data_IF_162474934322
#
_entry.id   IF_162474934322
#
_cell.length_a   1.000
_cell.length_b   1.000
_cell.length_c   1.000
_cell.angle_alpha   90.00
_cell.angle_beta   90.00
_cell.angle_gamma   90.00
#
_symmetry.space_group_name_H-M   'P 1'
#
loop_
_entity.id
_entity.type
_entity.pdbx_description
1 polymer ?
#
# COMPACT_ATOMS: atom_id res chain seq x y z
N UNK A 1 11.88 -5.93 5.84
CA UNK A 1 12.60 -5.89 5.88
C UNK A 1 13.67 -4.30 5.44
N UNK A 2 13.36 -3.84 3.89
CA UNK A 2 13.97 -2.83 3.98
C UNK A 2 13.57 -1.62 4.16
N UNK A 3 12.09 -1.54 4.68
CA UNK A 3 11.09 -0.46 5.25
C UNK A 3 12.10 -0.21 6.75
N UNK A 4 12.18 -1.17 7.28
CA UNK A 4 13.18 -1.37 8.89
C UNK A 4 14.63 -0.63 8.36
N UNK A 5 14.77 -1.26 7.82
CA UNK A 5 16.57 -1.07 7.16
C UNK A 5 16.61 0.36 7.19
N UNK A 6 15.42 1.11 5.95
CA UNK A 6 15.83 2.14 5.58
C UNK A 6 15.42 3.32 6.64
N UNK A 7 14.20 2.93 7.53
CA UNK A 7 14.50 3.68 8.83
C UNK A 7 15.23 3.85 10.02
N UNK A 8 15.95 2.63 10.38
CA UNK A 8 17.30 3.05 11.00
C UNK A 8 18.16 3.58 10.46
N UNK A 9 18.40 3.38 9.20
CA UNK A 9 19.27 4.10 8.56
C UNK A 9 19.05 6.08 8.65
N UNK A 10 17.26 6.53 8.87
CA UNK A 10 17.82 7.39 8.92
C UNK A 10 16.98 7.96 7.64
N UNK A 11 17.34 7.04 6.73
CA UNK A 11 16.53 7.63 4.91
C UNK A 11 14.83 7.94 5.17
N UNK A 12 14.16 7.55 6.23
CA UNK A 12 12.65 8.02 6.18
C UNK A 12 12.80 9.86 6.56
N UNK A 13 13.60 9.94 7.70
CA UNK A 13 13.68 11.40 7.94
C UNK A 13 14.16 12.31 7.06
N UNK A 14 15.01 11.78 6.13
CA UNK A 14 15.18 12.86 4.91
C UNK A 14 14.22 12.57 3.63
N UNK A 15 13.58 11.74 3.67
CA UNK A 15 12.79 12.16 3.23
C UNK A 15 11.39 12.84 3.09
N UNK A 16 11.06 12.50 4.74
CA UNK A 16 10.41 13.78 5.53
C UNK A 16 10.62 15.23 5.63
N UNK A 17 12.08 15.49 5.85
CA UNK A 17 12.37 16.87 5.45
C UNK A 17 12.31 17.38 4.14
N UNK A 18 12.68 16.38 3.05
CA UNK A 18 12.78 16.81 1.56
C UNK A 18 11.51 17.04 1.41
N UNK A 19 10.41 16.13 1.64
CA UNK A 19 8.68 16.49 0.88
C UNK A 19 8.33 17.91 2.12
N UNK A 20 8.93 18.01 3.18
CA UNK A 20 8.58 19.06 4.11
C UNK A 20 9.38 20.37 3.10
N UNK A 21 10.58 20.71 3.24
CA UNK A 21 10.67 21.88 2.20
C UNK A 21 10.36 21.86 0.92
N UNK A 22 10.11 21.10 0.24
CA UNK A 22 9.02 21.48 -1.15
C UNK A 22 7.61 21.94 -0.69
N UNK A 23 6.98 21.39 0.36
CA UNK A 23 5.42 21.48 -0.26
C UNK A 23 4.84 22.21 0.87
N UNK A 24 5.77 22.34 1.64
CA UNK A 24 4.87 22.67 3.59
C UNK A 24 4.50 23.88 3.43
N UNK A 25 5.15 25.14 2.11
CA UNK A 25 4.44 26.59 2.03
C UNK A 25 2.72 26.49 1.62
N UNK A 26 2.54 24.90 1.20
CA UNK A 26 1.01 25.13 1.14
C UNK A 26 -0.09 24.92 2.58
N UNK A 27 -1.25 25.77 2.18
CA UNK A 27 -1.97 25.09 3.93
C UNK A 27 -1.98 23.78 4.02
N UNK A 28 -2.15 24.02 5.32
CA UNK A 28 -2.08 21.69 5.55
C UNK A 28 -0.72 21.48 5.08
N UNK A 29 0.25 22.23 4.47
CA UNK A 29 1.50 21.47 3.72
C UNK A 29 2.59 20.75 4.51
N UNK A 30 2.32 20.55 5.58
CA UNK A 30 2.79 19.50 6.30
C UNK A 30 2.93 18.03 6.63
N UNK A 31 0.95 18.62 6.75
CA UNK A 31 0.23 17.02 6.10
C UNK A 31 0.15 16.65 4.73
N UNK A 32 0.58 17.66 4.45
CA UNK A 32 0.64 16.98 2.49
C UNK A 32 1.90 16.30 2.69
N UNK A 33 2.93 17.41 2.75
CA UNK A 33 4.43 16.65 3.12
C UNK A 33 4.62 15.27 3.67
N UNK A 34 3.66 15.04 4.83
CA UNK A 34 3.71 13.93 5.25
C UNK A 34 2.90 12.83 4.52
N UNK A 35 1.78 13.29 3.65
CA UNK A 35 1.54 12.19 2.88
C UNK A 35 2.13 12.06 1.72
N UNK A 36 3.32 12.86 0.98
CA UNK A 36 3.88 12.27 0.02
C UNK A 36 5.07 11.92 0.19
N UNK A 37 5.71 12.36 2.22
CA UNK A 37 6.77 11.52 2.11
C UNK A 37 6.10 9.87 2.61
N UNK A 38 4.90 9.19 3.09
CA UNK A 38 4.69 8.24 3.45
C UNK A 38 4.59 7.50 1.95
N UNK A 39 3.84 8.15 0.93
CA UNK A 39 3.70 7.25 -0.45
C UNK A 39 5.20 7.16 -1.07
N UNK A 40 6.46 7.97 -0.63
CA UNK A 40 7.43 7.91 -1.13
C UNK A 40 8.33 6.61 -0.50
N UNK A 41 7.89 6.57 0.76
CA UNK A 41 8.35 5.28 1.84
C UNK A 41 7.45 4.06 1.65
N UNK A 42 6.20 4.32 1.44
CA UNK A 42 5.77 3.12 1.16
C UNK A 42 5.80 2.22 -0.29
N UNK A 43 6.58 2.78 -1.31
CA UNK A 43 7.28 2.10 -2.79
C UNK A 43 8.82 1.31 -2.26
N UNK A 44 8.85 1.47 -0.83
CA UNK A 44 10.39 0.87 -0.33
C UNK A 44 9.65 -0.28 0.82
N UNK A 45 8.91 0.03 1.45
CA UNK A 45 8.59 -0.44 2.71
C UNK A 45 7.43 -1.78 2.50
N UNK A 46 6.33 -1.15 1.62
CA UNK A 46 5.38 -2.33 0.87
C UNK A 46 4.87 -2.59 2.11
N UNK A 47 4.43 -2.12 3.05
CA UNK A 47 3.75 -2.73 4.52
C UNK A 47 3.47 -0.91 5.38
N UNK A 48 1.50 -1.23 5.39
CA UNK A 48 0.82 -0.05 5.79
C UNK A 48 1.23 0.26 7.18
N UNK A 49 0.66 -0.59 7.89
CA UNK A 49 0.62 -0.45 9.56
C UNK A 49 2.67 -0.14 9.51
N UNK A 50 3.12 -0.98 9.04
CA UNK A 50 4.82 -0.20 9.51
C UNK A 50 4.94 1.21 9.14
N UNK A 51 5.03 1.71 7.60
CA UNK A 51 4.85 2.69 7.38
C UNK A 51 4.01 3.92 8.39
N UNK A 52 2.87 3.81 8.50
CA UNK A 52 1.92 4.54 9.45
C UNK A 52 2.86 4.21 11.11
N UNK A 53 3.49 3.28 11.44
CA UNK A 53 4.05 3.83 12.99
C UNK A 53 5.24 4.26 12.61
N UNK A 54 6.29 4.08 11.78
CA UNK A 54 7.32 5.08 11.32
C UNK A 54 7.17 6.02 11.07
N UNK A 55 5.65 6.92 10.40
CA UNK A 55 5.70 8.21 10.40
C UNK A 55 4.93 8.75 11.37
N UNK A 56 4.25 8.00 12.13
CA UNK A 56 3.65 8.50 13.54
C UNK A 56 4.59 8.95 14.58
N UNK A 57 6.19 8.48 14.52
CA UNK A 57 7.04 8.74 15.50
C UNK A 57 8.02 9.65 14.65
N UNK A 58 7.67 10.25 13.64
CA UNK A 58 8.25 11.60 12.95
C UNK A 58 7.72 13.10 12.68
N UNK A 59 6.06 12.08 11.82
CA UNK A 59 5.72 13.46 11.34
C UNK A 59 4.50 13.86 12.52
N UNK A 60 4.20 13.26 13.03
CA UNK A 60 3.49 13.63 14.46
C UNK A 60 3.67 14.58 15.14
N UNK A 61 4.54 14.23 15.71
CA UNK A 61 5.34 15.29 17.15
C UNK A 61 5.80 16.41 16.37
N UNK A 62 5.97 16.84 14.96
CA UNK A 62 6.39 17.63 14.08
C UNK A 62 5.04 18.56 13.68
N UNK A 63 4.16 18.28 13.53
CA UNK A 63 2.84 18.62 13.14
C UNK A 63 1.93 19.16 14.72
N UNK A 64 1.87 18.74 15.86
CA UNK A 64 2.02 19.00 16.62
C UNK A 64 2.28 19.70 17.36
N UNK A 65 3.65 20.52 17.13
CA UNK A 65 4.80 21.67 17.73
C UNK A 65 4.37 22.82 16.53
N UNK A 66 4.17 22.54 15.62
CA UNK A 66 3.29 23.86 14.96
C UNK A 66 1.84 24.09 15.07
N UNK A 67 0.63 23.32 15.74
CA UNK A 67 -0.12 23.79 16.18
C UNK A 67 -1.57 23.38 15.47
N UNK A 68 -1.08 22.20 15.31
CA UNK A 68 -1.96 21.04 13.97
C UNK A 68 -2.59 19.97 15.25
N UNK A 69 -4.25 20.14 14.70
CA UNK A 69 -5.17 19.26 15.94
C UNK A 69 -4.24 17.62 15.58
N UNK A 70 -4.37 17.42 16.79
CA UNK A 70 -4.05 15.61 17.60
C UNK A 70 -4.57 14.79 16.41
N UNK A 71 -6.18 14.75 16.36
CA UNK A 71 -6.66 14.16 15.94
C UNK A 71 -6.57 13.78 13.85
N UNK A 72 -6.44 15.33 13.51
CA UNK A 72 -6.26 15.63 12.23
C UNK A 72 -4.44 14.93 11.87
N UNK A 73 -3.52 15.27 12.79
CA UNK A 73 -1.95 14.83 12.90
C UNK A 73 -2.25 13.23 12.28
N UNK A 74 -2.88 12.41 13.74
CA UNK A 74 -3.09 10.89 13.52
C UNK A 74 -3.92 10.72 12.56
N UNK A 75 -4.70 10.93 12.08
CA UNK A 75 -5.85 10.71 10.52
C UNK A 75 -4.91 11.24 9.50
N UNK A 76 -3.91 11.67 9.28
CA UNK A 76 -2.81 12.27 7.98
C UNK A 76 -2.32 10.95 7.73
N UNK A 77 -1.59 10.91 8.88
CA UNK A 77 -0.58 9.47 9.18
C UNK A 77 -1.52 8.15 8.69
N UNK A 78 -2.37 8.19 9.29
CA UNK A 78 -3.14 6.62 9.47
C UNK A 78 -3.41 6.89 7.49
N UNK A 79 -3.87 7.42 7.14
CA UNK A 79 -4.20 7.60 5.87
C UNK A 79 -3.07 7.27 4.65
N UNK A 80 -1.87 8.48 4.76
CA UNK A 80 -0.71 8.19 4.55
C UNK A 80 -0.44 6.89 4.14
N UNK A 81 -0.44 5.95 5.25
CA UNK A 81 0.21 4.76 6.08
C UNK A 81 -0.58 3.90 4.56
N UNK A 82 -1.60 3.71 4.31
CA UNK A 82 -2.49 2.75 2.97
C UNK A 82 -2.12 3.01 2.09
N UNK A 83 -1.13 4.15 1.94
CA UNK A 83 -0.72 4.55 0.49
C UNK A 83 0.23 3.47 0.06
N UNK A 84 0.99 2.44 1.04
CA UNK A 84 1.84 1.21 1.01
C UNK A 84 1.19 0.31 0.41
N UNK A 85 0.37 -0.26 0.40
CA UNK A 85 -1.12 -1.69 0.26
C UNK A 85 -0.77 -0.96 -1.14
N UNK A 86 -1.45 -0.28 -2.14
CA UNK A 86 -0.81 0.44 -3.41
C UNK A 86 -0.05 0.71 -4.13
N UNK A 87 1.13 0.98 -4.16
CA UNK A 87 2.17 1.81 -4.19
C UNK A 87 3.51 0.62 -4.76
N UNK A 88 3.99 0.30 -5.77
CA UNK A 88 4.73 -1.13 -5.38
C UNK A 88 6.08 -0.44 -4.93
N UNK A 89 6.68 -2.01 -4.32
CA UNK A 89 6.28 -3.22 -3.90
C UNK A 89 5.38 -3.57 -2.89
N UNK A 90 3.97 -3.48 -2.84
CA UNK A 90 3.17 -4.12 -1.52
C UNK A 90 3.08 -5.47 -1.69
N UNK A 91 2.95 -5.49 -0.03
CA UNK A 91 3.02 -6.86 0.57
C UNK A 91 1.48 -7.70 0.44
N UNK A 92 0.35 -6.64 0.04
CA UNK A 92 -1.09 -7.34 0.22
C UNK A 92 -1.01 -7.39 -1.39
N UNK A 93 -0.74 -6.55 -2.02
CA UNK A 93 -0.85 -6.90 -3.38
C UNK A 93 -0.14 -8.21 -4.19
N UNK A 94 1.23 -8.58 -3.43
CA UNK A 94 1.68 -9.73 -3.03
C UNK A 94 0.93 -10.97 -3.26
N UNK A 95 0.85 -11.08 -1.91
CA UNK A 95 -0.72 -11.85 -1.18
C UNK A 95 -2.10 -12.18 -2.17
N UNK A 96 -2.83 -11.34 -2.48
CA UNK A 96 -3.56 -11.52 -3.06
C UNK A 96 -3.37 -11.89 -4.24
N UNK A 97 -2.29 -11.56 -5.49
CA UNK A 97 -1.87 -12.40 -6.37
C UNK A 97 -1.52 -13.74 -6.26
N UNK A 98 -0.83 -14.22 -5.25
CA UNK A 98 -0.88 -15.60 -4.75
C UNK A 98 -2.00 -16.80 -4.37
N UNK A 99 -2.92 -15.66 -3.87
CA UNK A 99 -4.14 -16.49 -3.31
C UNK A 99 -4.53 -16.54 -4.76
N UNK A 100 -5.29 -15.71 -5.43
CA UNK A 100 -6.06 -15.83 -6.89
C UNK A 100 -5.03 -16.28 -8.02
N UNK A 101 -4.23 -16.42 -7.93
CA UNK A 101 -2.86 -17.09 -8.83
C UNK A 101 -3.22 -15.72 -10.03
N UNK A 102 -2.89 -14.68 -10.12
CA UNK A 102 -2.25 -14.06 -10.83
C UNK A 102 -1.08 -13.54 -10.73
N UNK A 103 -0.63 -13.03 -11.97
CA UNK A 103 0.76 -12.37 -11.96
C UNK A 103 0.81 -11.21 -11.44
N UNK A 104 2.03 -11.48 -10.38
CA UNK A 104 2.34 -10.21 -9.35
C UNK A 104 2.88 -9.20 -10.02
N UNK A 105 3.71 -9.11 -11.12
CA UNK A 105 4.39 -7.94 -11.58
C UNK A 105 3.06 -7.18 -12.28
N UNK A 106 2.23 -7.92 -12.93
CA UNK A 106 0.65 -6.92 -14.08
C UNK A 106 0.36 -6.19 -12.69
N UNK A 107 -0.07 -6.77 -11.46
CA UNK A 107 -0.71 -6.63 -10.80
C UNK A 107 -0.20 -5.58 -9.12
N UNK A 108 0.79 -5.53 -9.59
CA UNK A 108 2.17 -4.36 -8.64
C UNK A 108 2.03 -3.13 -9.59
N UNK A 109 2.40 -3.29 -11.01
CA UNK A 109 2.03 -2.36 -12.20
C UNK A 109 0.99 -1.56 -12.33
N UNK A 110 0.08 -2.10 -12.11
CA UNK A 110 -1.64 -1.73 -11.96
C UNK A 110 -2.12 -1.05 -10.62
N UNK A 111 -1.38 -1.19 -9.14
CA UNK A 111 -0.99 -0.48 -8.16
C UNK A 111 -0.70 0.92 -8.32
N UNK A 112 0.38 0.69 -9.42
CA UNK A 112 1.09 2.33 -9.49
C UNK A 112 0.13 3.55 -9.59
N UNK A 113 -0.49 3.18 -10.65
CA UNK A 113 -1.51 4.61 -10.97
C UNK A 113 -2.65 5.08 -9.84
N UNK A 114 -3.68 4.14 -9.20
CA UNK A 114 -4.54 4.15 -8.08
C UNK A 114 -3.98 4.78 -7.30
N UNK A 115 -2.48 4.13 -7.13
CA UNK A 115 -1.82 4.39 -5.38
C UNK A 115 -1.08 6.00 -5.59
N UNK A 116 -0.69 6.25 -6.28
CA UNK A 116 -0.51 8.07 -7.05
C UNK A 116 -1.84 8.68 -6.73
N UNK A 117 -2.22 8.46 -7.48
CA UNK A 117 -4.12 9.08 -7.31
C UNK A 117 -4.71 9.57 -6.20
N UNK A 118 -4.41 8.04 -5.37
CA UNK A 118 -4.81 8.18 -4.14
C UNK A 118 -4.19 9.36 -3.09
N UNK A 119 -2.86 9.27 -3.34
CA UNK A 119 -1.91 10.42 -2.80
C UNK A 119 -2.35 12.08 -3.56
N UNK A 120 -2.51 11.82 -4.12
CA UNK A 120 -2.95 13.19 -5.14
C UNK A 120 -4.50 13.64 -4.43
N UNK A 121 -5.00 12.79 -4.17
CA UNK A 121 -6.78 13.09 -3.60
C UNK A 121 -6.46 13.16 -2.32
N UNK A 122 -5.60 12.54 -1.40
CA UNK A 122 -5.38 12.61 -0.02
C UNK A 122 -4.26 14.10 0.34
N UNK A 123 -3.67 14.93 -0.87
CA UNK A 123 -2.91 15.76 -0.71
C UNK A 123 -4.75 17.15 -1.10
N UNK A 124 -4.96 16.96 -1.57
CA UNK A 124 -5.92 17.73 -2.00
C UNK A 124 -7.10 17.73 -1.29
N UNK A 125 -7.28 16.92 -0.59
CA UNK A 125 -8.65 17.02 0.69
C UNK A 125 -7.69 17.80 1.72
N UNK A 126 -6.51 17.34 2.37
CA UNK A 126 -5.89 18.08 2.83
C UNK A 126 -5.78 19.60 3.48
N UNK A 127 -5.42 20.59 1.96
CA UNK A 127 -5.64 21.56 1.32
C UNK A 127 -7.12 21.92 1.44
N UNK A 128 -7.81 21.44 1.07
CA UNK A 128 -9.32 21.61 1.21
C UNK A 128 -9.46 22.02 2.44
N UNK A 129 -9.50 21.08 3.98
CA UNK A 129 -10.11 21.15 5.19
C UNK A 129 -9.22 22.33 5.79
N UNK A 130 -7.26 22.47 5.70
CA UNK A 130 -6.77 23.54 6.12
C UNK A 130 -7.69 24.72 5.08
N UNK A 131 -7.99 25.18 4.12
CA UNK A 131 -8.54 26.31 3.58
C UNK A 131 -9.96 26.27 4.58
N UNK A 132 -10.75 25.35 4.32
CA UNK A 132 -12.15 25.44 5.31
C UNK A 132 -12.67 25.41 6.49
N UNK A 133 -11.18 24.73 7.00
CA UNK A 133 -11.05 25.17 9.05
C UNK A 133 -10.13 25.88 9.64
N UNK A 134 -9.94 27.23 9.78
CA UNK A 134 -9.14 27.53 10.24
C UNK A 134 -8.62 27.37 11.42
N UNK A 135 -7.44 27.31 11.19
CA UNK A 135 -6.25 26.22 12.40
C UNK A 135 -5.79 25.09 12.30
N UNK A 136 -6.67 24.29 11.21
CA UNK A 136 -6.31 22.87 11.39
C UNK A 136 -5.24 22.67 10.18
N UNK A 137 -4.06 23.57 9.42
CA UNK A 137 -3.05 23.36 9.21
C UNK A 137 -2.74 24.58 8.53
N UNK A 138 -1.55 25.34 10.07
CA UNK A 138 -1.19 26.60 9.55
C UNK A 138 0.24 26.08 8.21
N UNK A 139 0.15 26.87 7.09
CA UNK A 139 1.32 27.03 5.94
C UNK A 139 2.92 27.02 7.22
N UNK A 140 4.04 26.07 6.51
CA UNK A 140 5.30 26.81 7.02
C UNK A 140 5.66 27.20 6.15
N UNK A 141 5.81 28.48 6.31
CA UNK A 141 6.77 29.01 5.13
C UNK A 141 8.10 29.44 5.22
N UNK A 142 9.04 29.81 4.35
CA UNK A 142 10.51 30.49 4.82
C UNK A 142 11.37 29.46 4.16
N UNK A 143 10.88 28.75 3.40
CA UNK A 143 11.99 27.71 2.75
C UNK A 143 12.66 28.36 1.09
N UNK A 144 14.71 28.69 1.58
CA UNK A 144 15.13 29.18 0.42
C UNK A 144 15.32 28.13 -0.73
N UNK A 145 15.32 28.08 -1.95
CA UNK A 145 15.58 27.04 -3.24
C UNK A 145 16.97 26.69 -2.69
N UNK A 146 17.67 27.10 -2.40
CA UNK A 146 18.77 26.67 -1.64
C UNK A 146 18.93 25.56 -0.68
N UNK A 147 17.85 25.68 0.54
CA UNK A 147 17.35 24.81 1.55
C UNK A 147 16.60 23.68 0.50
N UNK A 148 15.45 23.87 -0.15
CA UNK A 148 14.72 22.87 -1.09
C UNK A 148 16.29 21.94 -1.54
N UNK A 149 16.69 22.60 -2.66
CA UNK A 149 18.21 22.00 -3.29
C UNK A 149 18.69 20.95 -2.58
N UNK A 150 19.05 21.46 -1.45
CA UNK A 150 20.40 20.59 0.03
C UNK A 150 19.30 19.57 0.50
N UNK A 151 17.96 19.47 0.91
CA UNK A 151 17.26 18.55 0.91
C UNK A 151 17.05 17.35 -0.12
N UNK A 152 17.41 17.43 -0.86
CA UNK A 152 16.87 16.30 -2.02
C UNK A 152 18.13 15.12 -2.27
N UNK A 153 19.40 15.62 -2.16
CA UNK A 153 20.50 14.38 -2.24
C UNK A 153 20.29 13.35 -0.69
N UNK A 154 19.70 14.09 0.64
CA UNK A 154 19.68 12.66 1.38
C UNK A 154 18.56 12.15 1.14
N UNK A 155 17.38 12.01 0.42
CA UNK A 155 16.34 11.52 0.17
C UNK A 155 16.74 10.27 -1.15
N UNK A 156 17.54 11.10 -1.92
CA UNK A 156 17.93 10.48 -3.42
C UNK A 156 18.17 9.18 -2.94
N UNK A 157 18.82 7.95 -1.69
CA UNK A 157 19.44 6.25 -1.90
C UNK A 157 17.63 5.94 -1.93
N UNK A 158 16.38 6.87 -1.20
CA UNK A 158 15.63 6.32 -1.49
C UNK A 158 14.90 5.70 -2.85
N UNK A 159 14.87 6.51 -3.60
CA UNK A 159 14.63 6.90 -5.29
C UNK A 159 15.70 5.75 -5.79
N UNK A 160 16.82 5.72 -5.32
CA UNK A 160 17.57 4.85 -5.97
C UNK A 160 17.44 3.52 -5.59
N UNK A 161 16.62 2.90 -4.37
CA UNK A 161 16.34 2.09 -4.20
C UNK A 161 14.91 1.55 -4.92
N UNK A 162 13.84 2.61 -5.02
CA UNK A 162 12.83 2.07 -6.17
C UNK A 162 12.86 1.80 -6.97
N UNK A 163 14.02 2.72 -8.16
CA UNK A 163 14.31 2.85 -9.63
C UNK A 163 14.93 1.73 -9.46
N UNK A 164 16.14 1.11 -8.54
CA UNK A 164 16.79 -0.52 -8.71
C UNK A 164 15.98 -1.57 -8.92
N UNK A 165 14.37 -1.47 -7.95
CA UNK A 165 13.75 -2.72 -7.81
C UNK A 165 13.14 -2.68 -9.05
N UNK A 166 12.04 -1.36 -8.97
CA UNK A 166 11.49 -1.13 -11.19
C UNK A 166 12.03 -1.88 -11.89
N UNK A 167 13.44 -1.62 -12.24
CA UNK A 167 14.56 -1.61 -13.26
C UNK A 167 14.70 -3.13 -13.18
N UNK A 168 14.54 -3.73 -12.09
CA UNK A 168 14.93 -5.43 -12.30
C UNK A 168 14.00 -6.29 -12.34
N UNK A 169 12.61 -5.73 -11.88
CA UNK A 169 11.38 -6.15 -12.18
C UNK A 169 10.99 -6.65 -13.82
N UNK A 170 10.84 -4.72 -14.10
CA UNK A 170 10.13 -4.29 -15.41
C UNK A 170 10.67 -4.38 -16.50
N UNK A 171 11.99 -4.46 -16.35
CA UNK A 171 13.24 -4.39 -17.92
C UNK A 171 12.79 -3.45 -18.68
N UNK A 172 12.52 -1.71 -17.75
CA UNK A 172 12.20 -0.54 -18.79
C UNK A 172 12.99 -0.17 -20.51
N UNK A 173 14.09 -0.88 -20.81
CA UNK A 173 14.53 -0.93 -21.84
C UNK A 173 13.92 -1.90 -23.18
N UNK A 174 13.10 -2.92 -22.47
CA UNK A 174 12.61 -4.48 -23.73
C UNK A 174 13.26 -5.26 -23.40
N UNK A 175 12.52 -6.68 -23.20
CA UNK A 175 12.90 -7.54 -23.48
C UNK A 175 12.57 -8.22 -22.33
N UNK A 176 12.77 -9.07 -21.66
CA UNK A 176 12.37 -9.90 -20.56
C UNK A 176 12.74 -9.57 -19.24
N UNK A 177 11.91 -9.61 -18.36
CA UNK A 177 12.08 -9.18 -16.92
C UNK A 177 13.54 -9.92 -16.64
N UNK A 178 14.39 -9.08 -15.66
CA UNK A 178 15.86 -9.40 -15.53
C UNK A 178 15.61 -10.43 -13.48
N UNK A 179 14.45 -10.44 -13.57
CA UNK A 179 14.30 -11.23 -12.25
C UNK A 179 12.90 -11.09 -11.87
N UNK A 180 12.14 -12.11 -11.04
CA UNK A 180 10.95 -11.88 -10.53
C UNK A 180 10.61 -11.12 -9.33
N UNK A 181 9.86 -10.52 -8.79
CA UNK A 181 9.36 -9.59 -7.72
C UNK A 181 10.25 -9.82 -6.58
N UNK A 182 10.12 -10.79 -6.07
CA UNK A 182 10.70 -11.75 -4.90
C UNK A 182 12.61 -11.26 -4.99
N UNK A 183 13.15 -11.62 -6.77
CA UNK A 183 14.23 -11.31 -6.37
C UNK A 183 14.70 -9.92 -6.68
N UNK A 184 14.08 -9.05 -6.61
CA UNK A 184 13.99 -7.63 -6.92
C UNK A 184 13.65 -6.90 -5.52
N UNK A 185 13.05 -7.38 -4.90
CA UNK A 185 12.63 -7.03 -3.17
C UNK A 185 13.97 -7.40 -2.21
N UNK A 186 14.55 -8.51 -2.64
CA UNK A 186 16.25 -9.37 -2.17
C UNK A 186 17.21 -8.28 -2.50
N UNK A 187 17.32 -7.93 -3.77
CA UNK A 187 18.22 -6.79 -4.37
C UNK A 187 17.78 -5.30 -3.47
N UNK A 188 16.53 -5.06 -3.42
CA UNK A 188 16.87 -3.91 -3.36
C UNK A 188 17.03 -3.59 -1.40
N UNK A 189 16.62 -4.84 -0.91
CA UNK A 189 17.16 -5.13 0.22
C UNK A 189 18.39 -5.24 0.94
N UNK A 190 19.04 -5.85 -0.12
CA UNK A 190 20.55 -5.80 0.05
C UNK A 190 21.51 -4.01 -0.17
N UNK A 191 20.85 -3.74 -1.27
CA UNK A 191 20.77 -1.96 -1.36
C UNK A 191 20.93 -1.22 -0.38
N UNK A 192 19.46 -1.16 0.51
CA UNK A 192 19.06 -0.84 1.74
C UNK A 192 20.01 -1.08 3.07
N UNK A 193 20.41 -2.03 2.73
CA UNK A 193 21.66 -2.57 4.13
C UNK A 193 23.07 -2.04 3.64
N UNK A 194 23.65 -2.16 2.40
CA UNK A 194 24.72 -1.34 2.43
C UNK A 194 25.09 0.03 2.40
N UNK A 195 23.85 0.20 1.94
CA UNK A 195 23.58 1.82 2.19
C UNK A 195 23.44 2.29 4.35
N UNK A 196 22.68 1.53 4.72
CA UNK A 196 22.58 1.46 6.19
C UNK A 196 23.68 1.28 6.82
N UNK A 197 24.89 0.52 6.27
CA UNK A 197 26.18 0.50 6.89
C UNK A 197 27.04 1.53 6.56
N UNK A 198 26.84 1.75 5.40
CA UNK A 198 27.26 2.98 4.64
C UNK A 198 27.05 4.35 5.68
N UNK A 199 25.95 4.88 5.97
CA UNK A 199 25.47 5.83 6.68
C UNK A 199 25.84 5.21 8.54
N UNK A 200 26.38 4.66 8.92
CA UNK A 200 26.92 3.65 10.10
C UNK A 200 25.85 3.34 10.79
N UNK A 201 25.31 2.62 10.70
CA UNK A 201 24.14 1.55 11.14
C UNK A 201 25.04 0.82 12.48
N UNK A 202 24.64 0.60 13.52
CA UNK A 202 25.46 -0.22 14.49
C UNK A 202 24.58 -1.33 14.65
N UNK A 203 25.67 -2.45 14.66
CA UNK A 203 24.65 -3.78 15.75
C UNK A 203 23.36 -3.93 16.07
N UNK A 204 23.58 -3.36 17.37
CA UNK A 204 21.97 -2.98 17.99
C UNK A 204 20.44 -2.66 17.48
N UNK A 205 21.17 -1.45 16.37
CA UNK A 205 19.78 -1.12 15.22
C UNK A 205 19.31 -2.05 14.06
N UNK A 206 20.63 -3.15 13.69
CA UNK A 206 20.92 -4.09 12.54
C UNK A 206 19.82 -5.53 13.17
N UNK A 207 19.97 -5.60 14.57
CA UNK A 207 19.36 -6.23 15.53
C UNK A 207 17.66 -5.93 15.92
N UNK A 208 17.65 -5.21 15.88
CA UNK A 208 16.35 -4.75 16.01
C UNK A 208 15.40 -4.58 14.49
N UNK A 209 16.11 -4.25 13.64
CA UNK A 209 15.70 -4.25 11.80
C UNK A 209 15.13 -6.15 11.92
N UNK A 210 15.72 -6.56 12.32
CA UNK A 210 16.16 -8.24 12.00
C UNK A 210 14.72 -8.85 12.69
N UNK A 211 14.64 -8.73 14.07
CA UNK A 211 13.85 -9.02 14.72
C UNK A 211 12.78 -8.06 14.35
N UNK A 212 11.90 -7.32 14.44
CA UNK A 212 10.60 -6.55 13.88
C UNK A 212 10.20 -7.00 12.43
N UNK A 213 11.44 -7.54 11.51
CA UNK A 213 11.36 -8.14 10.17
C UNK A 213 10.67 -9.66 10.85
N UNK A 214 11.65 -10.39 11.57
CA UNK A 214 11.34 -11.82 12.18
C UNK A 214 9.73 -11.51 12.28
N UNK A 215 9.32 -10.87 13.48
CA UNK A 215 7.98 -10.92 14.26
C UNK A 215 7.08 -10.70 13.39
N UNK A 216 7.01 -9.77 12.54
CA UNK A 216 6.07 -9.15 11.06
C UNK A 216 5.86 -10.60 10.07
N UNK A 217 6.89 -11.29 10.01
CA UNK A 217 7.62 -12.23 9.14
C UNK A 217 6.25 -13.61 9.80
N UNK A 218 6.38 -13.78 10.89
CA UNK A 218 6.21 -15.14 11.81
C UNK A 218 4.17 -14.44 11.85
N UNK A 219 4.25 -13.33 12.10
CA UNK A 219 2.69 -13.33 12.29
C UNK A 219 1.75 -13.38 10.80
N UNK A 220 2.45 -12.47 9.93
CA UNK A 220 1.89 -12.95 8.38
C UNK A 220 1.78 -14.51 7.83
N UNK A 221 2.65 -15.32 8.11
CA UNK A 221 2.72 -16.60 7.70
C UNK A 221 2.50 -17.72 9.16
N UNK A 222 1.94 -16.82 10.17
CA UNK A 222 0.80 -17.87 10.99
C UNK A 222 -0.49 -17.51 10.16
N UNK A 223 -0.82 -16.26 9.89
CA UNK A 223 -2.25 -16.12 9.57
C UNK A 223 -2.31 -17.03 8.35
N UNK A 224 -1.58 -17.07 7.56
CA UNK A 224 -1.84 -17.30 6.10
C UNK A 224 -2.30 -19.18 6.38
N UNK A 225 -1.09 -19.55 7.35
CA UNK A 225 -1.36 -21.07 7.32
C UNK A 225 -2.74 -21.32 8.17
N UNK A 226 -3.41 -20.57 9.22
CA UNK A 226 -4.51 -20.81 9.53
C UNK A 226 -5.84 -20.77 8.50
N UNK A 227 -5.77 -19.79 7.75
CA UNK A 227 -6.60 -19.64 6.16
C UNK A 227 -6.54 -20.40 5.44
N UNK A 228 -5.24 -21.09 5.36
CA UNK A 228 -4.68 -22.20 4.06
C UNK A 228 -5.72 -23.65 5.04
N UNK A 229 -6.16 -23.57 5.73
CA UNK A 229 -6.55 -24.77 6.64
C UNK A 229 -8.30 -24.49 6.48
N UNK A 230 -8.12 -23.71 6.83
CA UNK A 230 -9.77 -22.92 6.62
C UNK A 230 -10.55 -22.76 5.21
N UNK A 231 -9.81 -22.53 4.41
CA UNK A 231 -9.86 -22.90 3.38
C UNK A 231 -10.35 -24.11 2.45
N UNK A 232 -9.22 -24.88 2.52
CA UNK A 232 -9.52 -26.41 2.57
C UNK A 232 -10.80 -27.23 3.12
N UNK A 233 -11.30 -26.00 4.15
CA UNK A 233 -12.63 -26.82 5.22
C UNK A 233 -13.83 -26.22 4.03
N UNK A 234 -13.71 -24.95 3.64
CA UNK A 234 -14.52 -24.44 3.01
C UNK A 234 -15.01 -25.04 1.75
N UNK A 235 -13.38 -25.11 0.90
CA UNK A 235 -13.10 -26.28 -0.58
C UNK A 235 -14.17 -27.54 0.03
N UNK A 236 -14.09 -27.93 0.94
CA UNK A 236 -14.89 -29.33 1.35
C UNK A 236 -16.02 -29.35 1.40
N UNK A 237 -17.13 -27.75 1.70
CA UNK A 237 -18.44 -27.53 2.20
C UNK A 237 -18.97 -26.86 0.85
N UNK A 238 -18.18 -26.93 -0.21
CA UNK A 238 -18.73 -26.40 -1.85
C UNK A 238 -19.29 -25.17 -1.43
N UNK A 239 -18.47 -23.74 -0.19
CA UNK A 239 -19.27 -22.76 0.29
C UNK A 239 -18.82 -21.84 -1.60
N UNK A 240 -17.72 -21.64 -1.82
CA UNK A 240 -17.27 -20.87 -2.81
C UNK A 240 -18.30 -21.17 -4.50
N UNK A 241 -18.61 -22.16 -4.86
CA UNK A 241 -19.58 -22.81 -5.78
C UNK A 241 -21.18 -22.49 -5.50
N UNK A 242 -21.57 -22.70 -4.31
CA UNK A 242 -22.82 -22.16 -3.84
C UNK A 242 -22.90 -20.57 -3.80
N UNK A 243 -21.85 -20.33 -3.33
CA UNK A 243 -22.14 -18.72 -3.26
C UNK A 243 -21.82 -17.74 -4.53
N UNK A 244 -21.00 -18.23 -5.31
CA UNK A 244 -20.93 -18.08 -6.82
C UNK A 244 -22.19 -18.32 -7.49
N UNK A 245 -22.84 -19.74 -7.44
CA UNK A 245 -24.27 -19.93 -8.18
C UNK A 245 -25.38 -19.07 -7.36
N UNK A 246 -25.59 -18.79 -5.71
CA UNK A 246 -25.97 -17.93 -5.25
C UNK A 246 -26.52 -16.21 -5.88
N UNK A 247 -25.03 -16.02 -5.67
CA UNK A 247 -24.73 -14.55 -6.55
C UNK A 247 -25.17 -14.35 -7.84
N UNK A 248 -24.77 -15.21 -8.86
CA UNK A 248 -25.24 -14.95 -10.40
C UNK A 248 -27.16 -15.26 -10.38
N UNK A 249 -27.12 -15.98 -8.91
CA UNK A 249 -28.63 -15.82 -9.70
C UNK A 249 -29.70 -14.87 -9.57
N UNK A 250 -28.91 -14.23 -8.56
CA UNK A 250 -29.50 -12.64 -8.42
C UNK A 250 -29.90 -11.98 -9.65
N UNK A 251 -31.14 -11.50 -9.72
CA UNK A 251 -31.94 -10.55 -10.67
C UNK A 251 -31.20 -8.98 -10.33
N UNK A 252 -30.45 -9.27 -9.77
CA UNK A 252 -29.83 -7.29 -9.81
C UNK A 252 -28.54 -6.84 -11.15
N UNK A 253 -28.04 -6.11 -11.17
CA UNK A 253 -27.08 -5.66 -11.91
C UNK A 253 -25.91 -6.11 -11.39
N UNK A 254 -24.89 -6.63 -12.18
CA UNK A 254 -23.47 -7.05 -12.01
C UNK A 254 -22.73 -5.99 -11.18
N UNK A 255 -23.10 -4.89 -11.83
CA UNK A 255 -22.21 -3.29 -10.98
C UNK A 255 -22.88 -3.38 -9.56
N UNK A 256 -23.86 -3.56 -8.99
CA UNK A 256 -25.09 -3.59 -8.08
C UNK A 256 -24.63 -4.28 -7.23
N UNK A 257 -24.12 -5.71 -7.51
CA UNK A 257 -23.66 -6.82 -6.94
C UNK A 257 -21.97 -6.14 -6.77
N UNK A 258 -21.49 -6.33 -6.92
CA UNK A 258 -20.61 -5.85 -6.84
C UNK A 258 -19.82 -4.34 -5.72
N UNK A 259 -20.90 -3.65 -5.71
CA UNK A 259 -20.54 -2.30 -5.21
C UNK A 259 -21.46 -2.81 -3.47
N UNK A 260 -22.30 -4.01 -3.49
CA UNK A 260 -23.07 -4.98 -2.51
C UNK A 260 -21.44 -5.40 -1.86
N UNK A 261 -20.64 -6.21 -2.80
CA UNK A 261 -19.26 -6.89 -1.96
C UNK A 261 -18.87 -6.00 -1.46
N UNK A 262 -18.22 -5.16 -2.05
CA UNK A 262 -17.34 -3.91 -1.50
C UNK A 262 -17.77 -3.09 -0.45
N UNK A 263 -18.95 -2.72 -0.46
CA UNK A 263 -19.25 -2.11 1.06
C UNK A 263 -19.46 -3.72 2.10
N UNK A 264 -19.91 -4.81 1.52
CA UNK A 264 -19.56 -5.87 2.50
C UNK A 264 -17.79 -5.99 3.09
N UNK A 265 -16.87 -5.77 1.96
CA UNK A 265 -15.93 -5.49 2.57
C UNK A 265 -15.63 -4.55 3.64
N UNK A 266 -15.56 -3.01 3.35
CA UNK A 266 -15.83 -1.94 4.22
C UNK A 266 -16.62 -1.88 5.23
N UNK A 267 -17.24 -3.02 5.81
CA UNK A 267 -18.05 -3.35 7.35
C UNK A 267 -16.84 -4.53 7.72
N UNK A 268 -16.53 -5.88 7.03
CA UNK A 268 -15.85 -6.16 7.41
C UNK A 268 -14.34 -5.90 7.73
N UNK A 269 -13.70 -5.30 7.10
CA UNK A 269 -12.72 -3.89 7.49
C UNK A 269 -12.45 -3.62 8.88
N UNK A 270 -13.79 -3.34 9.33
CA UNK A 270 -13.62 -2.14 10.41
C UNK A 270 -13.51 -3.62 11.45
N UNK A 271 -13.30 -4.68 11.24
CA UNK A 271 -12.90 -5.77 12.87
C UNK A 271 -12.38 -6.78 12.38
N UNK A 272 -11.02 -6.38 11.49
CA UNK A 272 -10.04 -7.74 10.77
C UNK A 272 -9.50 -6.70 10.06
N UNK A 273 -7.72 -6.93 10.20
CA UNK A 273 -7.29 -6.87 9.55
C UNK A 273 -6.77 -7.02 8.06
N UNK A 274 -6.81 -5.97 7.54
CA UNK A 274 -6.34 -6.14 5.59
C UNK A 274 -5.97 -7.69 5.32
N UNK A 275 -5.12 -8.15 5.95
CA UNK A 275 -4.14 -9.40 5.12
C UNK A 275 -5.23 -10.65 5.44
N UNK A 276 -5.53 -10.47 6.84
CA UNK A 276 -6.77 -11.21 7.80
C UNK A 276 -8.09 -11.59 6.82
N UNK A 277 -8.77 -10.76 6.72
CA UNK A 277 -9.97 -10.11 5.42
C UNK A 277 -9.40 -10.41 3.88
N UNK A 278 -8.43 -10.52 3.74
CA UNK A 278 -8.57 -10.84 1.89
C UNK A 278 -8.02 -12.84 2.03
N UNK A 279 -7.70 -12.86 3.52
CA UNK A 279 -7.17 -14.44 3.26
C UNK A 279 -8.04 -15.20 3.17
N UNK A 280 -9.30 -14.14 4.40
CA UNK A 280 -10.86 -15.00 4.14
C UNK A 280 -11.31 -15.17 3.85
N UNK A 281 -11.49 -14.15 2.78
CA UNK A 281 -12.66 -14.06 1.96
C UNK A 281 -12.64 -14.14 0.41
N UNK A 282 -11.27 -14.01 -0.11
CA UNK A 282 -10.97 -13.94 -1.45
C UNK A 282 -11.57 -15.43 -2.21
N UNK A 283 -10.92 -16.54 -1.64
CA UNK A 283 -11.12 -17.98 -1.93
C UNK A 283 -12.95 -17.85 -2.33
N UNK A 284 -13.99 -17.11 -1.65
CA UNK A 284 -15.18 -17.54 -1.78
C UNK A 284 -15.64 -16.24 -2.82
N UNK A 285 -15.45 -15.21 -2.56
CA UNK A 285 -15.82 -13.88 -3.52
C UNK A 285 -14.57 -13.93 -4.75
N UNK A 286 -13.57 -14.40 -5.29
CA UNK A 286 -13.08 -13.81 -5.86
C UNK A 286 -13.52 -15.12 -7.23
N UNK A 287 -13.83 -16.36 -6.95
CA UNK A 287 -14.88 -16.93 -7.95
C UNK A 287 -16.21 -16.32 -8.47
N UNK A 288 -16.94 -15.85 -7.22
CA UNK A 288 -18.24 -15.44 -7.71
C UNK A 288 -18.34 -14.32 -8.17
N UNK A 289 -16.86 -13.01 -8.46
CA UNK A 289 -16.48 -12.10 -9.31
C UNK A 289 -16.23 -12.17 -10.45
N UNK A 290 -15.39 -13.48 -10.87
CA UNK A 290 -14.99 -14.11 -11.98
C UNK A 290 -16.57 -14.74 -12.80
N UNK A 291 -17.43 -15.34 -12.04
CA UNK A 291 -19.03 -15.96 -12.54
C UNK A 291 -19.52 -14.47 -13.26
N UNK A 292 -19.66 -13.65 -12.47
CA UNK A 292 -20.44 -12.28 -12.48
C UNK A 292 -19.79 -11.48 -14.01
N UNK A 293 -18.67 -11.68 -14.34
CA UNK A 293 -17.73 -11.18 -15.08
C UNK A 293 -17.65 -12.39 -16.89
N UNK A 294 -18.26 -12.83 -16.73
CA UNK A 294 -18.76 -14.35 -17.85
C UNK A 294 -17.84 -15.33 -17.22
N UNK A 295 -16.83 -15.61 -16.32
CA UNK A 295 -16.02 -16.80 -16.34
C UNK A 295 -14.47 -15.78 -16.36
N UNK A 296 -13.55 -17.17 -16.02
CA UNK A 296 -12.12 -16.62 -15.72
C UNK A 296 -11.18 -16.76 -17.46
N UNK A 297 -12.01 -17.15 -18.21
CA UNK A 297 -11.44 -17.33 -19.73
C UNK A 297 -12.15 -16.64 -20.33
N UNK A 298 -13.16 -15.73 -20.16
CA UNK A 298 -14.23 -14.85 -20.95
C UNK A 298 -13.18 -13.29 -21.67
N UNK A 299 -14.04 -13.28 -22.90
CA UNK A 299 -12.99 -12.64 -23.82
C UNK A 299 -13.40 -10.87 -23.07
N UNK A 300 -12.53 -9.71 -23.77
CA UNK A 300 -13.21 -9.11 -23.02
C UNK A 300 -14.45 -8.36 -23.83
N UNK A 301 -14.43 -8.68 -25.26
CA UNK A 301 -15.83 -8.48 -25.96
C UNK A 301 -17.39 -9.28 -25.26
N UNK A 302 -16.99 -10.40 -24.79
CA UNK A 302 -18.09 -11.34 -24.18
C UNK A 302 -18.31 -10.54 -22.72
N UNK A 303 -17.51 -10.30 -21.86
CA UNK A 303 -17.46 -9.91 -20.43
C UNK A 303 -18.30 -9.36 -20.14
N UNK A 304 -18.92 -8.73 -19.18
CA UNK A 304 -20.13 -8.21 -18.46
C UNK A 304 -18.87 -6.76 -17.92
N UNK A 305 -18.11 -7.06 -17.58
CA UNK A 305 -17.50 -5.52 -17.19
C UNK A 305 -16.47 -5.21 -18.07
N UNK A 306 -16.18 -5.36 -19.81
CA UNK A 306 -15.79 -5.12 -20.33
C UNK A 306 -14.37 -5.43 -20.53
N UNK A 307 -13.67 -6.28 -19.44
CA UNK A 307 -12.19 -6.82 -19.17
C UNK A 307 -12.75 -8.25 -19.46
N UNK A 308 -11.03 -8.47 -19.80
CA UNK A 308 -10.94 -10.25 -19.95
C UNK A 308 -10.78 -10.46 -18.49
N UNK A 309 -10.84 -11.83 -18.27
CA UNK A 309 -11.30 -12.74 -17.14
C UNK A 309 -9.61 -12.41 -16.27
N UNK A 310 -8.62 -12.29 -16.46
CA UNK A 310 -7.38 -12.25 -16.25
C UNK A 310 -7.34 -10.40 -15.79
N UNK A 311 -7.51 -9.48 -16.57
CA UNK A 311 -7.97 -8.06 -16.50
C UNK A 311 -8.47 -7.88 -15.54
N UNK A 312 -9.69 -8.67 -15.08
CA UNK A 312 -11.07 -8.28 -14.00
C UNK A 312 -10.41 -8.64 -12.95
N UNK A 313 -9.52 -9.94 -12.72
CA UNK A 313 -8.65 -10.37 -12.01
C UNK A 313 -8.03 -9.21 -10.81
N UNK A 314 -7.10 -8.77 -12.09
CA UNK A 314 -6.27 -7.33 -11.48
C UNK A 314 -7.12 -6.40 -10.95
N UNK A 315 -8.03 -6.29 -11.79
CA UNK A 315 -9.03 -4.58 -11.52
C UNK A 315 -9.55 -5.12 -10.45
N UNK A 316 -10.09 -5.79 -10.07
CA UNK A 316 -11.14 -6.61 -8.65
C UNK A 316 -9.96 -6.66 -7.06
N UNK A 317 -8.63 -6.80 -7.86
CA UNK A 317 -7.43 -7.07 -6.85
C UNK A 317 -6.99 -5.60 -6.23
N UNK A 318 -6.95 -4.31 -7.27
CA UNK A 318 -6.78 -3.32 -6.98
C UNK A 318 -8.26 -2.48 -5.92
N UNK A 319 -9.59 -2.45 -5.95
CA UNK A 319 -10.15 -2.30 -5.49
C UNK A 319 -10.64 -2.92 -4.16
N UNK A 320 -10.52 -4.46 -3.96
CA UNK A 320 -10.09 -5.00 -2.77
C UNK A 320 -9.57 -4.50 -1.72
N UNK A 321 -8.26 -4.18 -2.61
CA UNK A 321 -6.93 -4.07 -1.72
C UNK A 321 -7.40 -2.34 -1.12
N UNK A 322 -7.93 -1.77 -2.23
CA UNK A 322 -8.25 -0.47 -1.34
C UNK A 322 -9.13 -0.33 -0.64
N UNK A 323 -10.41 -1.38 -0.47
CA UNK A 323 -11.58 -1.28 0.18
C UNK A 323 -10.69 -1.67 2.00
N UNK A 324 -9.67 -3.06 1.59
CA UNK A 324 -9.21 -3.12 2.70
C UNK A 324 -8.58 -2.34 3.67
N UNK A 325 -8.06 -1.73 2.96
CA UNK A 325 -6.48 -0.45 3.79
C UNK A 325 -7.54 0.90 4.26
N UNK A 326 -9.20 0.99 3.06
CA UNK A 326 -9.42 2.23 3.62
C UNK A 326 -10.09 1.86 4.97
N UNK A 327 -11.32 0.40 5.04
CA UNK A 327 -11.10 -0.20 6.59
C UNK A 327 -9.95 0.12 7.88
N UNK A 328 -8.89 0.12 7.70
CA UNK A 328 -7.92 0.05 8.90
C UNK A 328 -7.89 1.88 9.03
N UNK A 329 -8.35 2.72 8.87
CA UNK A 329 -8.27 3.75 8.69
C UNK A 329 -10.43 4.71 9.42
N UNK A 330 -10.77 3.58 9.36
CA UNK A 330 -12.15 3.55 9.66
C UNK A 330 -12.52 3.25 11.46
N UNK A 331 -12.94 3.90 12.52
CA UNK A 331 -12.99 3.32 13.21
C UNK A 331 -14.08 2.29 14.11
#
# INVERSE_FOLDING_TARGET
LIGYLAYYAGLTKALFEAAKRWIAWVPGGLAVSTVFATAGFAAVSGASVATAAVFARIAIPEMLRIGYDKRFAAGVVAAGGTLASLIPPSAILVIYAIIVEQDVGQLLLAGFIPGAFSALVYGALIVGLALAIKGFGPPVGGFSWRERLVALPPALPIVFVVVTIIFFVYNPFGGDAWGTPTEGGAIGAFVVFLMALWRGMRWPQLKDALLETAKLSVMIFTIIWGVLIFVRFLGFADLPAAFAAWITSLTLSPLLILICILLAYAVLGMFMDAIGMLLLTLPVVYPAVMALNGGQFVSAADSTFGMSGPMCGVWFGILVVKMAEFCLITP
#
